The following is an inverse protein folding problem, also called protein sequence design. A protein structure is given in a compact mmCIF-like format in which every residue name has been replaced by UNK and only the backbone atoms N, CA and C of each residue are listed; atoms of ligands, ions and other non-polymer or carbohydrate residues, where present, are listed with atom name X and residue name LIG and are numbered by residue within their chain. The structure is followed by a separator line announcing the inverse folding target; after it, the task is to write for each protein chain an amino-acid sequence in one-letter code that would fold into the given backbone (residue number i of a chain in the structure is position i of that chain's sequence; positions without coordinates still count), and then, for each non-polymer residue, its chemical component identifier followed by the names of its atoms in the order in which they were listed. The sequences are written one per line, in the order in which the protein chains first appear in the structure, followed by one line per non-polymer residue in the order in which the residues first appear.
data_IF_043915733194
#
_entry.id   IF_043915733194
#
_cell.length_a   1.000
_cell.length_b   1.000
_cell.length_c   1.000
_cell.angle_alpha   90.00
_cell.angle_beta   90.00
_cell.angle_gamma   90.00
#
_symmetry.space_group_name_H-M   'P 1'
#
loop_
_entity.id
_entity.type
_entity.pdbx_description
1 polymer ?
#
# COMPACT_ATOMS: atom_id res chain seq x y z
N UNK A 1 11.75 -1.15 4.08
CA UNK A 1 10.74 -2.26 3.43
C UNK A 1 10.83 -2.12 1.92
N UNK A 2 10.65 -1.06 0.91
CA UNK A 2 10.63 -1.30 -0.43
C UNK A 2 12.11 -1.45 -0.85
N UNK A 3 13.14 -1.07 -0.63
CA UNK A 3 14.77 -1.53 -1.15
C UNK A 3 14.20 -3.18 -1.08
N UNK A 4 14.49 -3.50 0.26
CA UNK A 4 14.38 -5.24 0.49
C UNK A 4 13.75 -5.89 -0.25
N UNK A 5 12.47 -5.79 -1.34
CA UNK A 5 11.66 -6.36 -1.42
C UNK A 5 12.15 -6.36 -3.23
N UNK A 6 12.58 -4.98 -3.69
CA UNK A 6 13.22 -4.55 -4.72
C UNK A 6 14.59 -5.59 -4.92
N UNK A 7 15.55 -5.89 -4.02
CA UNK A 7 16.42 -6.56 -4.12
C UNK A 7 16.65 -7.93 -4.16
N UNK A 8 15.03 -8.51 -3.30
CA UNK A 8 14.76 -9.89 -3.60
C UNK A 8 14.18 -10.07 -5.21
N UNK A 9 13.31 -9.13 -5.87
CA UNK A 9 13.16 -8.93 -7.40
C UNK A 9 14.24 -9.27 -7.92
N UNK A 10 15.43 -7.95 -7.55
CA UNK A 10 16.73 -8.85 -8.54
C UNK A 10 17.43 -9.93 -8.37
N UNK A 11 17.79 -10.45 -7.32
CA UNK A 11 18.21 -11.87 -6.82
C UNK A 11 17.53 -12.73 -7.72
N UNK A 12 16.09 -13.03 -7.72
CA UNK A 12 15.27 -13.47 -8.50
C UNK A 12 15.57 -13.67 -9.91
N UNK A 13 15.76 -12.31 -10.30
CA UNK A 13 16.19 -12.09 -12.17
C UNK A 13 17.40 -12.55 -11.87
N UNK A 14 18.46 -12.35 -11.38
CA UNK A 14 19.67 -12.93 -11.70
C UNK A 14 19.70 -14.65 -11.60
N UNK A 15 19.14 -15.29 -10.72
CA UNK A 15 19.07 -16.53 -10.77
C UNK A 15 18.14 -17.11 -11.71
N UNK A 16 16.81 -16.78 -12.29
CA UNK A 16 16.23 -16.99 -13.55
C UNK A 16 17.51 -17.48 -14.85
N UNK A 17 18.35 -16.09 -14.70
CA UNK A 17 19.38 -15.83 -15.79
C UNK A 17 20.17 -16.98 -15.73
N UNK A 18 20.63 -17.65 -14.70
CA UNK A 18 21.88 -18.57 -14.37
C UNK A 18 21.09 -20.15 -14.46
N UNK A 19 19.90 -20.33 -14.27
CA UNK A 19 19.42 -21.32 -14.12
C UNK A 19 19.70 -22.29 -13.41
N UNK A 20 20.08 -21.55 -12.48
CA UNK A 20 20.92 -22.93 -10.93
C UNK A 20 19.78 -23.11 -9.90
N UNK A 21 18.60 -23.91 -10.72
CA UNK A 21 17.79 -24.35 -9.82
C UNK A 21 17.55 -25.63 -9.25
N UNK A 22 18.32 -25.84 -8.20
CA UNK A 22 18.39 -27.23 -7.53
C UNK A 22 17.28 -27.26 -6.08
N UNK A 23 17.25 -28.19 -5.43
CA UNK A 23 16.09 -27.90 -4.12
C UNK A 23 16.80 -27.26 -3.49
N UNK A 24 17.73 -26.90 -3.07
CA UNK A 24 18.80 -26.15 -2.04
C UNK A 24 18.35 -24.66 -2.17
N UNK A 25 18.63 -24.27 -3.56
CA UNK A 25 18.41 -23.03 -4.23
C UNK A 25 16.91 -22.47 -4.07
N UNK A 26 15.54 -23.40 -4.35
CA UNK A 26 14.27 -23.38 -4.08
C UNK A 26 14.01 -22.85 -2.70
N UNK A 27 14.78 -23.88 -1.79
CA UNK A 27 14.65 -23.79 -0.24
C UNK A 27 15.11 -22.52 0.19
N UNK A 28 15.79 -22.13 -0.47
CA UNK A 28 16.61 -20.73 0.33
C UNK A 28 15.77 -19.68 -0.23
N UNK A 29 15.18 -19.73 -1.43
CA UNK A 29 14.82 -18.57 -1.69
C UNK A 29 13.03 -18.53 -1.04
N UNK A 30 12.07 -19.53 -0.50
CA UNK A 30 11.22 -19.91 -0.14
C UNK A 30 11.44 -19.10 1.73
N UNK A 31 12.58 -19.15 2.06
CA UNK A 31 13.09 -19.14 3.67
C UNK A 31 13.16 -17.51 3.57
N UNK A 32 13.85 -16.83 2.22
CA UNK A 32 14.06 -15.76 2.31
C UNK A 32 12.57 -14.80 1.56
N UNK A 33 11.88 -15.05 0.93
CA UNK A 33 10.48 -14.86 1.31
C UNK A 33 9.56 -14.73 2.43
N UNK A 34 9.77 -16.15 2.94
CA UNK A 34 9.07 -16.29 3.88
C UNK A 34 9.63 -15.33 5.20
N UNK A 35 10.70 -14.85 4.93
CA UNK A 35 10.83 -13.49 6.34
C UNK A 35 10.79 -12.36 5.39
N UNK A 36 11.11 -11.89 4.58
CA UNK A 36 10.37 -10.84 3.66
C UNK A 36 8.89 -10.82 4.20
N UNK A 37 8.13 -11.47 4.11
CA UNK A 37 6.34 -11.42 4.24
C UNK A 37 6.27 -11.22 5.54
N UNK A 38 7.58 -11.75 6.33
CA UNK A 38 7.18 -11.98 7.93
C UNK A 38 7.42 -10.56 8.58
N UNK A 39 8.64 -9.97 8.12
CA UNK A 39 8.89 -8.47 8.19
C UNK A 39 7.73 -7.61 8.02
N UNK A 40 7.11 -8.00 6.57
CA UNK A 40 6.23 -6.51 5.49
C UNK A 40 4.62 -6.78 7.03
N UNK A 41 4.56 -8.30 7.68
CA UNK A 41 3.32 -8.77 8.36
C UNK A 41 3.84 -7.84 9.98
N UNK A 42 4.86 -7.65 10.44
CA UNK A 42 5.56 -7.19 11.56
C UNK A 42 5.42 -5.89 11.29
N UNK A 43 5.61 -4.90 10.06
CA UNK A 43 5.85 -3.77 9.87
C UNK A 43 4.12 -3.10 9.59
N UNK A 44 3.40 -4.01 9.52
CA UNK A 44 2.02 -3.75 8.91
C UNK A 44 0.82 -3.57 10.52
N UNK A 45 1.59 -4.92 10.94
CA UNK A 45 0.87 -4.82 12.86
C UNK A 45 1.58 -3.32 13.68
N UNK A 46 2.33 -3.19 13.23
CA UNK A 46 3.00 -1.78 13.90
C UNK A 46 1.99 -0.58 13.82
N UNK A 47 2.23 -0.82 12.36
CA UNK A 47 1.61 0.65 11.75
C UNK A 47 0.38 1.00 11.77
N UNK A 48 -0.69 -0.49 11.86
CA UNK A 48 -1.94 -0.27 10.87
C UNK A 48 -2.83 0.12 12.37
N UNK A 49 -2.60 0.56 13.44
CA UNK A 49 -3.79 1.32 14.09
C UNK A 49 -3.21 2.72 13.98
N UNK A 50 -1.79 3.19 14.00
CA UNK A 50 -1.81 4.98 13.56
C UNK A 50 -2.16 4.85 12.65
N UNK A 51 -1.89 4.07 11.15
CA UNK A 51 -2.42 4.46 9.75
C UNK A 51 -4.17 4.59 10.23
N UNK A 52 -5.01 3.90 10.60
CA UNK A 52 -6.11 3.93 10.92
C UNK A 52 -6.43 5.40 11.61
N UNK A 53 -5.67 6.06 12.58
CA UNK A 53 -6.14 6.54 13.47
C UNK A 53 -5.66 7.98 12.95
N UNK A 54 -4.84 7.90 12.01
CA UNK A 54 -4.45 9.29 11.33
C UNK A 54 -5.13 9.27 10.11
N UNK A 55 -5.74 8.51 9.64
CA UNK A 55 -6.76 8.86 8.18
C UNK A 55 -7.77 9.29 8.74
N UNK A 56 -8.46 8.60 9.91
CA UNK A 56 -9.32 8.90 10.20
C UNK A 56 -9.18 10.41 10.74
N UNK A 57 -8.18 10.77 12.10
CA UNK A 57 -8.24 12.35 12.06
C UNK A 57 -7.99 13.39 11.00
N UNK A 58 -7.41 12.61 10.00
CA UNK A 58 -7.01 13.37 8.47
C UNK A 58 -8.54 13.89 7.79
N UNK A 59 -9.61 12.89 7.67
CA UNK A 59 -10.68 13.25 7.47
C UNK A 59 -11.76 13.59 7.71
N UNK A 60 -11.79 13.27 9.35
CA UNK A 60 -12.58 14.19 10.24
C UNK A 60 -11.60 16.15 10.38
N UNK A 61 -10.90 16.28 9.96
CA UNK A 61 -9.89 17.58 10.04
C UNK A 61 -10.11 18.56 8.61
N UNK A 62 -10.74 17.47 7.57
CA UNK A 62 -11.41 17.71 5.75
C UNK A 62 -12.53 17.88 6.37
N UNK A 63 -13.51 17.13 7.49
CA UNK A 63 -15.08 17.96 7.32
C UNK A 63 -15.03 18.64 8.03
N UNK A 64 -14.27 18.81 9.24
CA UNK A 64 -14.49 20.18 10.00
C UNK A 64 -13.91 21.49 9.01
N UNK A 65 -13.08 21.12 8.64
CA UNK A 65 -12.74 22.56 7.51
C UNK A 65 -14.07 23.17 6.78
N UNK A 66 -14.35 21.68 5.67
CA UNK A 66 -15.07 22.78 4.75
C UNK A 66 -16.12 22.68 5.93
N UNK A 67 -17.22 22.28 6.81
CA UNK A 67 -17.98 22.69 7.44
C UNK A 67 -18.18 24.18 8.52
N UNK A 68 -16.69 24.49 8.72
CA UNK A 68 -16.00 26.08 8.89
C UNK A 68 -16.11 27.21 7.89
N UNK A 69 -15.67 26.98 7.02
CA UNK A 69 -15.59 27.31 5.31
C UNK A 69 -16.93 28.02 5.00
N UNK A 70 -17.94 26.65 5.49
CA UNK A 70 -19.22 27.08 5.12
C UNK A 70 -20.17 28.45 6.22
N UNK A 71 -19.57 27.77 7.26
CA UNK A 71 -20.38 28.56 8.15
C UNK A 71 -20.26 30.35 8.09
N UNK A 72 -21.21 30.88 8.62
CA UNK A 72 -21.76 32.10 7.64
C UNK A 72 -21.13 33.01 9.27
N UNK A 73 -20.40 32.23 10.23
CA UNK A 73 -19.96 32.81 11.43
C UNK A 73 -18.57 33.65 11.34
N UNK A 74 -18.65 34.70 11.56
CA UNK A 74 -17.82 35.98 11.28
C UNK A 74 -16.78 35.36 12.13
N UNK A 75 -16.70 34.69 13.28
CA UNK A 75 -15.85 34.26 14.03
C UNK A 75 -14.73 33.40 13.77
N UNK A 76 -15.14 32.46 12.47
CA UNK A 76 -13.74 32.14 11.67
C UNK A 76 -13.51 32.75 10.28
N UNK A 77 -14.07 33.94 10.30
CA UNK A 77 -13.41 34.83 9.02
C UNK A 77 -12.11 35.41 9.10
N UNK A 78 -11.67 35.16 10.79
CA UNK A 78 -10.68 36.18 10.99
C UNK A 78 -9.27 35.15 9.87
N UNK A 79 -8.10 36.00 9.68
CA UNK A 79 -6.97 35.75 8.93
C UNK A 79 -6.37 34.76 9.74
N UNK A 80 -6.42 34.70 11.00
CA UNK A 80 -5.38 33.65 11.52
C UNK A 80 -6.04 32.48 11.30
N UNK A 81 -7.71 32.38 11.48
CA UNK A 81 -8.24 31.16 11.43
C UNK A 81 -8.29 30.51 10.15
N UNK A 82 -7.77 31.53 9.46
CA UNK A 82 -7.86 30.83 8.01
C UNK A 82 -6.85 30.27 7.36
N UNK A 83 -5.65 31.12 7.57
CA UNK A 83 -3.74 30.97 7.51
C UNK A 83 -4.25 29.00 8.38
N UNK A 84 -4.60 29.21 9.65
CA UNK A 84 -4.76 27.79 10.23
C UNK A 84 -5.42 26.40 9.27
N UNK A 85 -6.24 26.98 8.97
CA UNK A 85 -7.38 25.92 8.44
C UNK A 85 -6.82 25.47 7.14
N UNK A 86 -5.91 26.87 6.40
CA UNK A 86 -5.13 26.06 5.30
C UNK A 86 -3.83 24.91 5.69
N UNK A 87 -2.72 25.82 6.72
CA UNK A 87 -1.61 24.76 7.62
C UNK A 87 -2.13 23.41 7.53
N UNK A 88 -3.63 22.96 8.50
CA UNK A 88 -4.12 21.81 8.60
C UNK A 88 -4.35 20.73 7.18
N UNK A 89 -4.81 21.90 6.08
CA UNK A 89 -5.19 21.35 5.01
C UNK A 89 -3.83 20.41 4.22
N UNK A 90 -3.00 21.73 3.86
CA UNK A 90 -1.97 21.36 3.34
C UNK A 90 -0.92 19.91 4.31
N UNK A 91 -0.99 20.25 5.13
CA UNK A 91 -0.85 18.80 5.85
C UNK A 91 -1.02 17.61 6.31
N UNK A 92 -2.44 17.71 5.80
CA UNK A 92 -3.20 16.63 5.61
C UNK A 92 -3.03 15.90 4.50
N UNK A 93 -3.07 16.78 3.68
CA UNK A 93 -2.89 16.48 1.99
C UNK A 93 -1.61 15.46 1.78
N UNK A 94 -0.36 16.54 2.78
CA UNK A 94 0.77 15.78 2.42
C UNK A 94 1.07 14.38 3.07
N UNK A 95 0.39 14.26 4.63
CA UNK A 95 0.85 13.05 5.16
C UNK A 95 -0.23 11.98 4.51
N UNK A 96 -1.60 12.11 3.67
CA UNK A 96 -2.13 11.12 2.89
C UNK A 96 -1.26 10.70 1.99
N UNK A 97 -0.55 11.87 0.79
CA UNK A 97 0.01 11.51 0.09
C UNK A 97 1.45 10.31 0.27
N UNK A 98 2.02 11.01 1.11
CA UNK A 98 3.60 10.07 1.56
C UNK A 98 3.12 8.73 2.42
N UNK A 99 1.70 8.39 2.75
CA UNK A 99 1.69 7.16 3.18
C UNK A 99 0.88 6.43 1.87
N UNK A 100 0.26 6.79 1.30
CA UNK A 100 -0.29 6.24 0.30
C UNK A 100 1.07 5.94 -1.24
N UNK A 101 1.63 6.88 -1.24
CA UNK A 101 3.10 6.48 -1.97
C UNK A 101 3.77 5.14 -1.35
N UNK A 102 4.03 5.27 -0.03
CA UNK A 102 4.86 4.38 0.50
C UNK A 102 3.89 2.75 0.01
N UNK A 103 2.71 2.80 1.06
CA UNK A 103 1.63 1.60 0.51
C UNK A 103 1.20 1.40 -0.96
N UNK A 104 1.23 2.30 -1.57
CA UNK A 104 1.44 1.84 -3.29
C UNK A 104 2.93 1.63 -3.58
N UNK A 105 3.82 1.78 -2.91
CA UNK A 105 5.11 1.38 -3.91
C UNK A 105 5.23 -0.07 -2.95
N UNK A 106 5.27 -0.60 -1.96
CA UNK A 106 5.01 -1.92 -1.45
C UNK A 106 4.15 -2.76 -2.07
N UNK A 107 2.49 -2.08 -2.54
CA UNK A 107 1.97 -3.56 -3.25
C UNK A 107 2.59 -3.01 -4.83
N UNK A 108 3.15 -2.06 -5.01
CA UNK A 108 3.38 -2.48 -6.84
C UNK A 108 4.63 -3.40 -6.71
N UNK A 109 5.42 -3.34 -5.92
CA UNK A 109 6.98 -4.50 -5.59
C UNK A 109 6.20 -5.56 -5.92
N UNK A 110 5.43 -6.06 -4.77
CA UNK A 110 4.86 -7.35 -4.40
C UNK A 110 3.95 -7.12 -5.90
N UNK A 111 3.30 -6.84 -6.49
CA UNK A 111 2.99 -6.96 -7.53
C UNK A 111 3.88 -7.37 -8.53
N UNK A 112 4.91 -6.97 -8.94
CA UNK A 112 6.34 -6.84 -9.21
C UNK A 112 6.78 -8.47 -9.74
N UNK A 113 7.20 -8.89 -7.85
CA UNK A 113 7.41 -10.21 -7.34
C UNK A 113 6.51 -11.49 -8.36
N UNK A 114 5.62 -11.02 -8.08
CA UNK A 114 4.55 -11.78 -8.75
C UNK A 114 4.40 -12.28 -10.24
N UNK A 115 4.35 -11.17 -11.02
CA UNK A 115 4.55 -10.76 -12.39
C UNK A 115 6.02 -12.30 -12.71
N UNK A 116 7.06 -11.62 -11.70
CA UNK A 116 8.15 -12.60 -12.42
C UNK A 116 8.12 -13.71 -12.10
N UNK A 117 7.36 -13.98 -10.84
CA UNK A 117 7.36 -15.39 -10.84
C UNK A 117 6.24 -16.32 -11.57
N UNK A 118 5.70 -15.39 -12.32
CA UNK A 118 5.24 -15.94 -13.07
C UNK A 118 5.64 -16.54 -14.61
N UNK A 119 6.48 -15.15 -15.23
CA UNK A 119 7.32 -15.23 -16.27
C UNK A 119 8.39 -15.94 -15.58
N UNK A 120 8.91 -16.97 -14.39
CA UNK A 120 9.70 -18.12 -14.34
C UNK A 120 8.97 -19.06 -14.38
N UNK A 121 8.41 -19.48 -13.64
CA UNK A 121 6.93 -20.51 -14.25
C UNK A 121 7.00 -20.91 -15.51
N UNK A 122 6.63 -20.89 -16.53
CA UNK A 122 6.50 -20.43 -17.92
C UNK A 122 7.96 -20.88 -17.93
N UNK A 123 9.26 -20.54 -18.08
CA UNK A 123 10.94 -20.77 -17.98
C UNK A 123 11.04 -22.22 -17.43
N UNK A 124 10.54 -22.17 -16.39
CA UNK A 124 10.91 -23.71 -15.36
C UNK A 124 10.47 -24.65 -15.48
N UNK A 125 9.40 -24.64 -16.31
CA UNK A 125 8.32 -25.86 -17.03
C UNK A 125 9.13 -26.36 -18.29
N UNK A 126 9.06 -25.46 -18.82
CA UNK A 126 10.11 -25.79 -20.32
C UNK A 126 11.29 -26.90 -19.95
N UNK A 127 12.07 -26.36 -19.27
CA UNK A 127 13.35 -27.17 -18.57
C UNK A 127 13.35 -28.60 -17.76
N UNK A 128 12.12 -29.22 -18.10
CA UNK A 128 11.72 -30.61 -17.46
C UNK A 128 12.64 -30.82 -16.55
N UNK A 129 12.58 -30.26 -14.75
CA UNK A 129 12.94 -30.52 -13.83
C UNK A 129 12.73 -31.34 -13.40
N UNK A 130 13.51 -32.22 -12.59
CA UNK A 130 13.26 -33.64 -11.36
C UNK A 130 12.15 -33.00 -10.74
N UNK A 131 11.20 -34.20 -10.27
CA UNK A 131 9.74 -34.35 -9.72
C UNK A 131 9.79 -33.21 -8.14
N UNK A 132 11.03 -33.32 -7.34
CA UNK A 132 11.67 -33.00 -6.43
C UNK A 132 11.12 -31.40 -6.29
N UNK A 133 12.04 -30.76 -7.33
CA UNK A 133 12.23 -29.07 -8.04
C UNK A 133 10.88 -28.65 -7.85
N UNK A 134 10.17 -29.76 -9.19
CA UNK A 134 8.96 -29.10 -9.32
C UNK A 134 7.78 -28.98 -8.07
N UNK A 135 7.63 -30.11 -7.07
CA UNK A 135 7.09 -29.60 -5.84
C UNK A 135 7.65 -28.57 -5.13
N UNK A 136 8.94 -27.94 -4.26
CA UNK A 136 9.29 -27.47 -4.26
C UNK A 136 9.14 -26.11 -5.09
N UNK A 137 9.14 -25.84 -6.31
CA UNK A 137 8.92 -24.84 -6.89
C UNK A 137 7.20 -23.94 -6.99
N UNK A 138 6.78 -25.29 -6.92
CA UNK A 138 4.86 -25.10 -7.02
C UNK A 138 4.74 -24.50 -5.67
N UNK A 139 5.39 -24.92 -4.04
CA UNK A 139 5.17 -24.62 -3.04
C UNK A 139 5.56 -23.23 -2.94
N UNK A 140 6.62 -22.54 -3.89
CA UNK A 140 7.27 -21.52 -3.64
C UNK A 140 5.92 -20.33 -4.71
N UNK A 141 5.41 -21.21 -5.53
CA UNK A 141 5.07 -20.60 -6.48
C UNK A 141 3.36 -20.13 -5.71
N UNK A 142 3.09 -21.05 -5.04
CA UNK A 142 1.67 -20.39 -4.33
C UNK A 142 2.22 -19.70 -3.03
N UNK A 143 2.71 -19.90 -2.12
CA UNK A 143 2.97 -19.16 -1.00
C UNK A 143 3.18 -17.69 -1.79
N UNK A 144 4.21 -17.19 -2.95
CA UNK A 144 4.53 -16.38 -3.74
C UNK A 144 2.84 -15.89 -4.31
N UNK A 145 2.16 -16.19 -4.80
CA UNK A 145 0.75 -15.59 -5.10
C UNK A 145 -0.39 -15.57 -4.12
N UNK A 146 -0.36 -16.25 -3.54
CA UNK A 146 -1.39 -15.91 -2.28
C UNK A 146 -0.66 -15.19 -1.06
N UNK A 147 0.62 -14.75 -1.23
CA UNK A 147 0.51 -13.81 -0.15
C UNK A 147 0.12 -12.46 -0.69
N UNK A 148 -0.17 -11.62 -0.06
CA UNK A 148 -0.78 -10.21 -0.31
C UNK A 148 0.08 -9.57 0.04
N UNK A 149 0.89 -8.59 -0.45
CA UNK A 149 1.96 -7.50 -0.05
C UNK A 149 1.19 -5.96 -0.10
N UNK A 150 0.42 -5.70 0.80
CA UNK A 150 0.09 -4.59 1.08
C UNK A 150 0.72 -4.32 2.91
N UNK A 151 -0.10 -2.67 2.98
CA UNK A 151 -0.23 -2.49 4.11
C UNK A 151 -1.81 -2.01 4.38
N UNK A 152 -2.34 -2.36 5.13
CA UNK A 152 -3.57 -2.07 5.88
C UNK A 152 -3.66 -0.59 6.96
N UNK A 153 -4.56 -0.01 6.76
CA UNK A 153 -5.13 0.48 7.88
C UNK A 153 -6.47 -0.13 8.89
N UNK A 154 -5.92 -0.65 10.00
CA UNK A 154 -6.65 -1.29 10.90
C UNK A 154 -7.12 -2.49 10.20
N UNK A 155 -6.49 -3.29 9.16
CA UNK A 155 -7.04 -4.26 8.64
C UNK A 155 -8.16 -3.90 8.13
N UNK A 156 -8.89 -2.59 7.52
CA UNK A 156 -10.16 -2.64 7.02
C UNK A 156 -9.74 -2.29 5.78
N UNK A 157 -8.90 -1.30 5.40
CA UNK A 157 -8.13 -0.99 4.11
C UNK A 157 -6.71 -0.72 3.43
N UNK A 158 -6.86 -1.23 2.77
CA UNK A 158 -5.57 -0.91 2.02
C UNK A 158 -5.23 0.20 1.77
N UNK A 159 -3.72 0.97 2.19
CA UNK A 159 -3.12 2.64 1.84
C UNK A 159 -2.65 2.34 0.53
N UNK A 160 -3.26 3.08 -0.41
CA UNK A 160 -2.69 3.25 -1.77
C UNK A 160 -3.61 4.47 -2.02
N UNK A 161 -3.08 5.05 -3.49
CA UNK A 161 -3.86 6.02 -4.04
C UNK A 161 -5.15 5.71 -4.62
N UNK A 162 -5.85 4.76 -4.63
CA UNK A 162 -7.12 4.17 -4.57
C UNK A 162 -8.15 5.07 -3.26
N UNK A 163 -7.35 5.02 -2.51
CA UNK A 163 -7.79 5.01 -1.07
C UNK A 163 -7.63 7.04 -1.02
N UNK A 164 -7.13 7.13 -1.62
CA UNK A 164 -7.07 9.34 -1.67
C UNK A 164 -7.87 9.67 -2.49
N UNK A 165 -8.35 8.75 -3.75
CA UNK A 165 -9.41 8.91 -4.76
C UNK A 165 -10.64 9.11 -4.18
N UNK A 166 -10.95 8.00 -3.25
CA UNK A 166 -11.79 7.69 -2.89
C UNK A 166 -12.29 8.84 -1.96
N UNK A 167 -11.36 9.21 -1.13
CA UNK A 167 -11.15 10.53 0.00
C UNK A 167 -11.84 12.03 -0.84
N UNK A 168 -11.16 11.85 -1.51
CA UNK A 168 -11.24 13.37 -2.16
C UNK A 168 -12.53 13.18 -2.96
N UNK A 169 -12.97 12.21 -3.52
CA UNK A 169 -14.80 12.40 -4.25
C UNK A 169 -15.78 12.48 -3.17
N UNK A 170 -15.35 11.71 -1.70
CA UNK A 170 -16.14 11.81 -0.57
C UNK A 170 -16.45 13.48 -0.29
N UNK A 171 -15.05 13.79 -0.13
CA UNK A 171 -14.95 15.56 0.07
C UNK A 171 -15.85 16.12 -0.70
N UNK A 172 -15.57 16.42 -2.06
CA UNK A 172 -16.14 17.01 -3.49
C UNK A 172 -17.71 16.40 -2.84
N UNK A 173 -18.48 15.37 -2.95
CA UNK A 173 -20.02 15.25 -2.75
C UNK A 173 -20.03 16.15 -1.60
N UNK A 174 -19.40 15.87 -0.27
CA UNK A 174 -20.13 16.45 1.01
C UNK A 174 -19.79 18.01 1.04
N UNK A 175 -18.75 18.59 0.29
CA UNK A 175 -18.85 19.98 0.19
C UNK A 175 -19.89 19.92 -0.94
N UNK A 176 -20.24 19.32 -1.45
CA UNK A 176 -21.75 19.98 -2.88
C UNK A 176 -22.56 20.11 -2.13
N UNK A 177 -22.77 18.87 -1.37
CA UNK A 177 -24.05 18.49 -0.08
C UNK A 177 -24.69 19.34 1.04
N UNK A 178 -23.41 20.36 1.45
CA UNK A 178 -23.57 20.72 1.88
C UNK A 178 -24.01 22.38 1.41
N UNK A 179 -23.38 22.60 0.57
CA UNK A 179 -24.10 24.24 -0.26
C UNK A 179 -25.02 24.01 -0.51
N UNK A 180 -25.49 23.24 -1.28
CA UNK A 180 -27.23 22.74 -1.26
C UNK A 180 -27.92 22.69 0.06
N UNK A 181 -27.49 22.42 0.84
CA UNK A 181 -28.32 22.27 1.92
C UNK A 181 -28.07 23.62 2.69
N UNK A 182 -27.60 24.80 2.39
CA UNK A 182 -27.23 25.86 3.14
C UNK A 182 -28.11 27.01 2.00
N UNK A 183 -28.33 26.58 0.73
CA UNK A 183 -29.31 27.38 -0.07
C UNK A 183 -30.90 27.07 0.08
N UNK A 184 -31.22 26.54 0.78
CA UNK A 184 -32.64 25.99 1.23
C UNK A 184 -32.85 26.75 2.70
#
# INVERSE_FOLDING_TARGET
MVKLIRVYAQKLKERSRYMAWNVETISEDISIFKNLTFRLHEVDQAVNIYALLIYGAVISGFFNTVSVMVSGDESFKVPVTTVYIVWVFVNSVGVLIILSYYGTSIADQGNEVKRKMIEYSDKFVRFSPPLSAMQMFQFLFEIVMKTNMMVTGGGIFAINFGLILSIASVMVTYGVLILQLDQK
#
